data_IF_407380346403
#
_entry.id   IF_407380346403
#
_cell.length_a   1.000
_cell.length_b   1.000
_cell.length_c   1.000
_cell.angle_alpha   90.00
_cell.angle_beta   90.00
_cell.angle_gamma   90.00
#
_symmetry.space_group_name_H-M   'P 1'
#
loop_
_entity.id
_entity.type
_entity.pdbx_description
1 polymer ?
#
# COMPACT_ATOMS: atom_id res chain seq x y z
N UNK A 1 -14.06 -0.69 0.99
CA UNK A 1 -13.76 0.22 -0.26
C UNK A 1 -12.06 0.45 0.13
N UNK A 2 -11.02 0.40 -0.84
CA UNK A 2 -10.19 0.63 -0.50
C UNK A 2 -9.71 1.95 -0.63
N UNK A 3 -8.41 2.75 0.62
CA UNK A 3 -8.72 4.45 0.55
C UNK A 3 -7.33 4.84 -0.31
N UNK A 4 -7.63 6.15 -1.06
CA UNK A 4 -6.75 6.27 -2.43
C UNK A 4 -6.28 7.69 -1.42
N UNK A 5 -4.82 8.26 -2.59
CA UNK A 5 -4.23 9.35 -1.80
C UNK A 5 -4.05 9.48 -3.62
N UNK A 6 -4.08 11.30 -4.02
CA UNK A 6 -3.40 11.55 -5.06
C UNK A 6 -2.88 12.89 -5.31
N UNK A 7 -1.09 12.45 -6.00
CA UNK A 7 -0.19 13.11 -6.37
C UNK A 7 -0.61 14.29 -7.12
N UNK A 8 -0.49 15.42 -7.73
CA UNK A 8 -0.60 15.88 -8.76
C UNK A 8 0.87 16.65 -9.20
N UNK A 9 1.20 16.41 -10.22
CA UNK A 9 2.86 16.92 -10.54
C UNK A 9 2.59 17.93 -11.15
N UNK A 10 2.97 19.71 -10.86
CA UNK A 10 2.59 20.78 -11.69
C UNK A 10 3.15 21.15 -12.73
N UNK A 11 4.92 20.57 -12.74
CA UNK A 11 5.90 20.39 -13.29
C UNK A 11 5.68 19.62 -14.72
N UNK A 12 5.05 18.59 -14.47
CA UNK A 12 5.23 17.37 -15.42
C UNK A 12 3.61 17.53 -16.07
N UNK A 13 2.57 17.66 -15.24
CA UNK A 13 1.36 17.26 -15.30
C UNK A 13 0.71 16.58 -15.36
N UNK A 14 1.12 15.18 -14.36
CA UNK A 14 1.08 14.17 -14.51
C UNK A 14 0.16 14.00 -12.85
N UNK A 15 -0.60 13.31 -12.67
CA UNK A 15 -1.45 13.05 -11.96
C UNK A 15 -1.20 11.19 -10.76
N UNK A 16 -0.39 11.28 -9.98
CA UNK A 16 -0.71 10.06 -9.56
C UNK A 16 -1.93 9.64 -8.47
N UNK A 17 -1.81 8.16 -8.43
CA UNK A 17 -3.01 7.94 -7.44
C UNK A 17 -2.78 6.98 -6.90
N UNK A 18 -2.01 6.87 -5.55
CA UNK A 18 -1.44 5.85 -4.82
C UNK A 18 -2.78 5.30 -4.11
N UNK A 19 -2.38 4.34 -4.27
CA UNK A 19 -2.67 2.92 -3.62
C UNK A 19 -2.39 1.70 -2.76
N UNK A 20 -2.65 1.12 -2.10
CA UNK A 20 -2.61 -0.70 -1.51
C UNK A 20 -3.42 -1.21 -1.71
N UNK A 21 -3.11 -2.62 -2.21
CA UNK A 21 -3.95 -3.98 -2.36
C UNK A 21 -3.54 -5.11 -2.05
N UNK A 22 -3.89 -6.20 -2.34
CA UNK A 22 -3.44 -7.35 -1.52
C UNK A 22 -2.39 -7.41 -2.55
N UNK A 23 -2.54 -7.55 -3.70
CA UNK A 23 -1.02 -8.11 -4.45
C UNK A 23 -0.07 -7.06 -4.68
N UNK A 24 -0.11 -5.52 -4.34
CA UNK A 24 1.02 -4.77 -4.18
C UNK A 24 1.19 -5.14 -3.17
N UNK A 25 0.68 -5.19 -2.18
CA UNK A 25 1.35 -5.50 -0.65
C UNK A 25 2.15 -6.50 -0.59
N UNK A 26 1.91 -7.97 -0.91
CA UNK A 26 2.57 -8.80 -1.31
C UNK A 26 3.48 -8.73 -2.07
N UNK A 27 3.61 -7.88 -2.78
CA UNK A 27 4.55 -7.56 -3.68
C UNK A 27 5.61 -6.85 -3.10
N UNK A 28 5.09 -6.18 -2.29
CA UNK A 28 6.41 -5.11 -1.12
C UNK A 28 7.05 -6.31 -0.50
N UNK A 29 5.84 -6.71 0.13
CA UNK A 29 6.84 -8.26 1.05
C UNK A 29 7.59 -8.95 0.21
N UNK A 30 7.83 -9.72 -0.61
CA UNK A 30 8.44 -10.30 -1.54
C UNK A 30 9.58 -9.31 -1.81
N UNK A 31 9.77 -8.59 -1.86
CA UNK A 31 11.22 -7.56 -1.86
C UNK A 31 11.55 -6.81 -0.72
N UNK A 32 11.06 -7.37 -0.07
CA UNK A 32 11.88 -7.00 1.70
C UNK A 32 11.32 -6.10 2.50
N UNK A 33 10.23 -5.67 2.00
CA UNK A 33 9.14 -4.64 3.07
C UNK A 33 8.72 -5.58 3.71
N UNK A 34 8.81 -4.83 5.35
CA UNK A 34 8.34 -5.43 6.18
C UNK A 34 8.08 -3.96 7.23
N UNK A 35 6.71 -4.39 7.44
CA UNK A 35 6.22 -3.30 8.07
C UNK A 35 6.38 -2.97 9.55
N UNK A 36 7.23 -3.74 10.24
CA UNK A 36 7.57 -3.61 11.54
C UNK A 36 9.01 -3.41 11.71
N UNK A 37 9.36 -2.95 10.47
CA UNK A 37 10.65 -2.58 10.52
C UNK A 37 10.97 -0.68 10.46
N UNK A 38 9.55 -0.47 10.31
CA UNK A 38 9.52 0.62 9.75
C UNK A 38 10.11 1.97 10.08
N UNK A 39 9.59 1.57 11.76
CA UNK A 39 10.47 2.63 12.77
C UNK A 39 12.37 2.03 13.17
N UNK A 40 11.96 0.86 12.87
CA UNK A 40 13.92 0.49 13.19
C UNK A 40 14.36 0.84 11.82
N UNK A 41 14.10 0.78 11.35
CA UNK A 41 14.85 1.12 9.87
C UNK A 41 14.08 1.93 8.65
N UNK A 42 13.93 3.30 9.41
CA UNK A 42 13.45 3.99 8.63
C UNK A 42 13.98 4.89 6.96
N UNK A 43 15.17 4.83 7.32
CA UNK A 43 15.81 5.51 5.97
C UNK A 43 15.88 4.42 4.56
N UNK A 44 15.51 2.98 5.26
CA UNK A 44 15.34 2.12 4.11
C UNK A 44 13.36 1.43 3.90
N UNK A 45 12.93 2.09 4.93
CA UNK A 45 11.06 1.09 5.23
C UNK A 45 10.42 2.05 4.34
N UNK A 46 10.52 4.07 4.98
CA UNK A 46 9.71 4.66 4.92
C UNK A 46 9.69 4.98 3.05
N UNK A 47 10.88 4.88 2.10
CA UNK A 47 10.58 5.40 0.98
C UNK A 47 10.24 3.87 0.68
N UNK A 48 10.61 2.57 0.51
CA UNK A 48 9.53 1.49 0.24
C UNK A 48 8.08 1.08 0.42
N UNK A 49 7.76 2.30 1.93
CA UNK A 49 6.36 2.12 1.87
C UNK A 49 5.64 3.23 0.65
N UNK A 50 6.26 3.98 0.55
CA UNK A 50 5.55 5.00 0.03
C UNK A 50 6.14 4.76 -1.62
N UNK A 51 6.99 4.28 -2.13
CA UNK A 51 7.19 3.42 -3.33
C UNK A 51 6.44 2.37 -3.72
N UNK A 52 5.72 1.39 -3.04
CA UNK A 52 4.96 0.38 -2.64
C UNK A 52 4.04 0.72 -3.25
N UNK A 53 3.34 2.40 -2.89
CA UNK A 53 1.90 3.09 -3.18
C UNK A 53 1.83 2.81 -4.27
N UNK A 54 2.87 2.49 -5.20
CA UNK A 54 2.49 3.10 -6.81
C UNK A 54 2.36 1.91 -7.35
N UNK A 55 2.45 0.87 -6.54
CA UNK A 55 1.95 -0.85 -7.59
C UNK A 55 0.71 -1.24 -8.38
N UNK A 56 -0.31 -0.33 -7.72
CA UNK A 56 -1.48 -0.78 -7.82
C UNK A 56 -2.15 -0.10 -9.21
N UNK A 57 -1.05 1.66 -9.54
CA UNK A 57 -1.91 2.08 -10.82
C UNK A 57 -0.59 2.56 -11.51
N UNK A 58 0.45 2.16 -10.91
CA UNK A 58 1.70 3.22 -11.33
C UNK A 58 2.91 2.34 -11.50
N UNK A 59 2.70 0.53 -12.15
CA UNK A 59 3.81 -0.22 -11.87
C UNK A 59 5.05 -0.22 -12.68
N UNK A 60 5.11 0.53 -13.65
CA UNK A 60 6.03 1.15 -14.24
C UNK A 60 6.96 1.94 -14.10
N UNK A 61 6.46 3.27 -13.25
CA UNK A 61 7.23 4.34 -13.24
C UNK A 61 8.59 3.72 -12.17
N UNK A 62 9.67 4.19 -12.25
CA UNK A 62 10.86 4.05 -12.05
C UNK A 62 11.08 4.39 -10.64
N UNK A 63 12.13 4.07 -9.32
CA UNK A 63 12.00 4.04 -8.56
C UNK A 63 12.69 5.63 -8.23
N UNK A 64 13.79 6.20 -9.25
CA UNK A 64 14.30 6.86 -8.77
C UNK A 64 13.44 8.52 -9.19
N UNK A 65 12.39 7.91 -9.98
CA UNK A 65 11.53 9.30 -10.46
C UNK A 65 10.36 9.26 -8.83
N UNK A 66 10.05 8.09 -8.59
CA UNK A 66 9.42 8.27 -6.82
C UNK A 66 10.11 8.78 -5.94
N UNK A 67 11.32 8.01 -5.88
CA UNK A 67 11.92 8.76 -4.81
C UNK A 67 12.27 10.47 -4.79
N UNK A 68 12.59 10.78 -6.02
CA UNK A 68 12.19 12.15 -6.60
C UNK A 68 11.01 13.61 -6.12
N UNK A 69 10.28 12.56 -6.60
CA UNK A 69 8.68 12.63 -5.89
C UNK A 69 8.55 12.88 -4.37
N UNK A 70 8.59 12.19 -4.06
CA UNK A 70 9.08 12.28 -2.50
C UNK A 70 9.59 13.34 -1.85
N UNK A 71 11.04 13.10 -2.37
CA UNK A 71 11.89 14.26 -1.79
C UNK A 71 11.22 15.97 -2.18
N UNK A 72 10.32 15.69 -3.48
CA UNK A 72 9.96 17.49 -3.31
C UNK A 72 8.50 16.95 -2.34
N UNK A 73 7.64 16.66 -1.86
CA UNK A 73 6.34 16.58 -1.54
C UNK A 73 6.74 17.37 0.12
N UNK A 74 5.57 18.12 0.63
CA UNK A 74 5.24 18.66 2.04
C UNK A 74 4.87 17.84 2.87
N UNK A 75 4.66 18.28 3.91
CA UNK A 75 4.35 17.60 5.44
C UNK A 75 4.31 15.82 5.24
N UNK A 76 5.41 15.78 5.14
CA UNK A 76 6.00 14.24 5.15
C UNK A 76 5.36 13.43 6.42
N UNK A 77 5.08 14.03 7.86
CA UNK A 77 4.98 13.55 8.39
C UNK A 77 3.33 13.02 8.11
N UNK A 78 2.46 13.92 7.73
CA UNK A 78 1.19 13.45 7.91
C UNK A 78 1.11 12.47 6.58
N UNK A 79 1.59 12.47 5.37
CA UNK A 79 1.85 11.59 4.26
C UNK A 79 1.94 10.24 4.49
N UNK A 80 2.73 10.07 5.66
CA UNK A 80 3.52 8.65 6.10
C UNK A 80 1.99 7.80 7.01
N UNK A 81 1.69 9.31 7.76
CA UNK A 81 0.70 8.88 8.54
C UNK A 81 -0.84 7.96 7.43
N UNK A 82 -0.97 9.11 6.77
CA UNK A 82 -1.83 8.70 5.60
C UNK A 82 -1.63 7.18 4.73
N UNK A 83 -0.45 6.86 4.45
CA UNK A 83 0.11 5.55 3.83
C UNK A 83 -0.17 4.70 4.64
N UNK A 84 0.20 5.06 6.18
CA UNK A 84 0.03 3.55 6.95
C UNK A 84 -1.34 3.28 7.43
N UNK A 85 -2.47 3.86 7.34
CA UNK A 85 -3.61 4.01 7.09
C UNK A 85 -3.95 3.18 5.99
N UNK A 86 -4.05 3.64 4.78
CA UNK A 86 -3.88 2.90 3.50
C UNK A 86 -3.21 1.87 3.44
N UNK A 87 -2.03 0.90 4.22
CA UNK A 87 -1.43 0.07 4.06
C UNK A 87 -2.27 -0.86 5.16
N UNK A 88 -2.88 -0.36 5.98
CA UNK A 88 -3.96 -1.42 6.49
C UNK A 88 -4.79 -2.13 6.22
N UNK A 89 -5.61 -0.98 5.14
CA UNK A 89 -6.57 -1.91 4.54
C UNK A 89 -6.96 -3.34 3.62
N UNK A 90 -6.06 -3.60 2.95
CA UNK A 90 -6.13 -4.61 2.78
C UNK A 90 -5.37 -5.70 3.96
N UNK A 91 -4.79 -5.07 4.74
CA UNK A 91 -4.21 -6.40 5.97
C UNK A 91 -5.84 -6.63 6.38
N UNK A 92 -6.39 -5.84 6.87
CA UNK A 92 -7.58 -6.11 7.30
C UNK A 92 -8.59 -6.75 7.10
N UNK A 93 -8.67 -6.44 5.08
CA UNK A 93 -9.74 -7.36 4.90
C UNK A 93 -9.31 -8.78 4.47
N UNK A 94 -7.80 -9.55 4.85
CA UNK A 94 -7.39 -10.30 5.22
C UNK A 94 -8.59 -11.38 6.32
N UNK A 95 -9.23 -10.87 6.96
CA UNK A 95 -9.69 -11.19 8.25
C UNK A 95 -11.67 -11.23 7.71
N UNK A 96 -11.82 -10.33 6.79
CA UNK A 96 -13.50 -10.43 6.34
C UNK A 96 -13.64 -11.35 6.48
N UNK A 97 -15.26 -11.99 6.99
CA UNK A 97 -15.86 -13.08 6.49
C UNK A 97 -16.44 -12.78 4.89
N UNK A 98 -16.87 -14.04 4.36
CA UNK A 98 -17.24 -13.87 2.87
C UNK A 98 -18.97 -13.07 3.43
N UNK A 99 -19.36 -12.96 1.86
CA UNK A 99 -20.75 -12.95 2.19
C UNK A 99 -21.29 -13.75 2.57
N UNK A 100 -22.68 -13.85 3.00
CA UNK A 100 -22.75 -15.15 3.85
C UNK A 100 -24.66 -15.12 2.75
N UNK A 101 -25.09 -14.20 2.61
CA UNK A 101 -26.50 -14.60 2.05
C UNK A 101 -25.89 -15.26 0.88
N UNK A 102 -27.07 -15.98 0.37
CA UNK A 102 -26.94 -16.95 -1.02
C UNK A 102 -25.68 -17.55 -1.57
N UNK A 103 -24.79 -17.21 -0.69
CA UNK A 103 -23.55 -17.44 -1.15
C UNK A 103 -23.09 -19.17 -0.74
N UNK A 104 -23.28 -19.87 -1.86
CA UNK A 104 -22.89 -21.60 -1.84
C UNK A 104 -21.50 -22.13 -2.04
N UNK A 105 -20.82 -20.76 -2.36
CA UNK A 105 -19.43 -20.89 -2.61
C UNK A 105 -18.49 -20.47 -1.03
N UNK A 106 -19.08 -20.21 -0.03
CA UNK A 106 -18.28 -20.58 1.48
C UNK A 106 -18.19 -21.46 1.46
N UNK A 107 -16.90 -21.64 1.90
CA UNK A 107 -16.21 -22.63 2.63
C UNK A 107 -16.42 -22.87 4.16
N UNK A 108 -16.84 -24.09 5.06
CA UNK A 108 -16.11 -23.91 5.99
C UNK A 108 -14.89 -24.47 6.51
N UNK A 109 -14.69 -24.53 7.77
CA UNK A 109 -13.26 -25.85 8.11
C UNK A 109 -13.53 -25.64 9.60
N UNK A 110 -12.90 -26.70 10.06
CA UNK A 110 -12.55 -27.46 11.31
C UNK A 110 -11.18 -28.14 11.78
N UNK A 111 -11.01 -27.82 13.20
CA UNK A 111 -10.13 -28.77 13.13
C UNK A 111 -10.45 -30.31 13.16
N UNK A 112 -8.86 -30.75 12.83
CA UNK A 112 -9.15 -32.27 13.19
C UNK A 112 -8.67 -32.96 14.00
N UNK A 113 -8.41 -32.32 15.05
CA UNK A 113 -7.95 -32.99 16.53
C UNK A 113 -8.68 -32.35 18.08
#
# INVERSE_FOLDING_TARGET
>A
MAKQLTINDPVTGVTYTLEYNRKSVEAMEKNGFVAADVERKPMTMLPALFAGAFLAHHRFVKRDVIDSIYARLNHKDELIAALVEMYNEPLLSLLDEPEQEGNEGNLNWKTGW
#
